data_IF_693640725409
#
_entry.id   IF_693640725409
#
_cell.length_a   1.000
_cell.length_b   1.000
_cell.length_c   1.000
_cell.angle_alpha   90.00
_cell.angle_beta   90.00
_cell.angle_gamma   90.00
#
_symmetry.space_group_name_H-M   'P 1'
#
loop_
_entity.id
_entity.type
_entity.pdbx_description
1 polymer ?
#
# COMPACT_ATOMS: atom_id res chain seq x y z
N UNK A 1 -1.40 6.90 18.08
CA UNK A 1 -2.88 7.35 17.88
C UNK A 1 -3.66 6.34 18.31
N UNK A 2 -5.23 7.16 18.50
CA UNK A 2 -6.42 7.11 18.90
C UNK A 2 -7.15 6.52 18.15
N UNK A 3 -8.18 6.14 17.74
CA UNK A 3 -9.00 5.88 16.44
C UNK A 3 -10.51 6.72 17.14
N UNK A 4 -10.57 7.01 15.79
CA UNK A 4 -12.07 8.31 15.95
C UNK A 4 -13.09 7.79 15.95
N UNK A 5 -14.32 7.89 16.86
CA UNK A 5 -15.33 7.04 16.29
C UNK A 5 -16.04 7.76 15.58
N UNK A 6 -16.74 6.73 15.18
CA UNK A 6 -18.19 7.10 13.73
C UNK A 6 -19.03 7.18 14.48
N UNK A 7 -19.57 8.55 14.62
CA UNK A 7 -21.25 8.49 14.82
C UNK A 7 -21.48 8.19 13.57
N UNK A 8 -22.74 7.24 13.58
CA UNK A 8 -23.61 6.86 12.72
C UNK A 8 -24.85 7.78 13.00
N UNK A 9 -25.23 8.28 11.97
CA UNK A 9 -26.46 9.02 11.66
C UNK A 9 -27.54 7.64 11.42
N UNK A 10 -28.16 7.23 12.31
CA UNK A 10 -29.47 6.21 11.89
C UNK A 10 -30.14 6.34 10.85
N UNK A 11 -29.77 6.27 9.99
CA UNK A 11 -30.78 6.01 8.40
C UNK A 11 -31.28 4.45 8.52
N UNK A 12 -32.24 4.40 8.59
CA UNK A 12 -32.79 2.73 8.50
C UNK A 12 -32.62 2.52 6.77
N UNK A 13 -31.71 1.49 6.56
CA UNK A 13 -32.11 1.27 5.04
C UNK A 13 -32.39 -0.31 5.29
N UNK A 14 -34.01 -0.67 4.75
CA UNK A 14 -34.56 -1.40 4.80
C UNK A 14 -34.23 -2.00 3.17
N UNK A 15 -33.58 -3.34 3.16
CA UNK A 15 -33.60 -3.84 1.62
C UNK A 15 -35.07 -4.27 1.28
N UNK A 16 -35.46 -3.26 -0.16
CA UNK A 16 -36.42 -3.82 -0.73
C UNK A 16 -36.08 -4.89 -2.17
N UNK A 17 -36.69 -6.04 -2.27
CA UNK A 17 -36.65 -7.08 -2.78
C UNK A 17 -37.23 -6.27 -4.28
N UNK A 18 -36.51 -6.44 -5.41
CA UNK A 18 -36.66 -6.79 -6.56
C UNK A 18 -36.94 -7.76 -7.34
N UNK A 19 -37.55 -8.04 -7.77
CA UNK A 19 -38.46 -9.16 -8.88
C UNK A 19 -37.59 -8.75 -10.05
N UNK A 20 -36.81 -10.04 -10.79
CA UNK A 20 -36.56 -10.19 -11.85
C UNK A 20 -37.65 -10.44 -13.28
N UNK A 21 -38.38 -9.85 -13.72
CA UNK A 21 -39.52 -10.36 -14.50
C UNK A 21 -38.46 -10.84 -15.99
N UNK A 22 -39.25 -11.84 -16.47
CA UNK A 22 -38.76 -12.39 -17.67
C UNK A 22 -39.37 -11.50 -19.13
N UNK A 23 -38.65 -11.77 -20.14
CA UNK A 23 -39.14 -12.26 -21.72
C UNK A 23 -37.94 -11.60 -22.81
N UNK A 24 -37.66 -12.98 -23.39
CA UNK A 24 -38.30 -13.33 -24.69
C UNK A 24 -37.78 -13.22 -25.97
N UNK A 25 -37.65 -13.99 -26.94
CA UNK A 25 -37.76 -13.48 -28.11
C UNK A 25 -35.71 -13.19 -28.55
N UNK A 26 -35.50 -14.03 -29.99
CA UNK A 26 -35.71 -15.49 -30.74
C UNK A 26 -34.70 -15.73 -32.09
N UNK A 27 -34.36 -17.04 -32.13
CA UNK A 27 -34.12 -17.10 -33.54
C UNK A 27 -32.73 -17.23 -33.81
N UNK A 28 -32.43 -18.08 -34.92
CA UNK A 28 -32.01 -19.58 -35.02
C UNK A 28 -30.54 -20.15 -35.63
N UNK A 29 -30.90 -21.08 -35.56
CA UNK A 29 -30.15 -22.74 -36.03
C UNK A 29 -28.45 -22.61 -36.18
N UNK A 30 -28.11 -23.73 -35.80
CA UNK A 30 -28.64 -25.63 -36.03
C UNK A 30 -27.59 -26.64 -35.47
N UNK A 31 -28.46 -27.71 -35.39
CA UNK A 31 -27.22 -28.86 -35.58
C UNK A 31 -26.57 -29.56 -34.49
N UNK A 32 -27.19 -30.44 -33.45
CA UNK A 32 -27.37 -31.42 -33.60
C UNK A 32 -26.10 -32.99 -33.54
N UNK A 33 -26.02 -33.42 -32.14
CA UNK A 33 -26.20 -35.24 -32.58
C UNK A 33 -26.05 -35.47 -30.21
N UNK A 34 -26.87 -36.26 -30.26
CA UNK A 34 -27.27 -36.73 -29.34
C UNK A 34 -26.04 -38.27 -28.96
N UNK A 35 -25.80 -38.51 -27.41
CA UNK A 35 -26.87 -39.03 -27.16
C UNK A 35 -26.04 -40.25 -25.97
N UNK A 36 -26.92 -40.00 -24.42
CA UNK A 36 -27.37 -41.13 -23.51
C UNK A 36 -25.82 -41.84 -22.71
N UNK A 37 -25.64 -42.16 -21.34
CA UNK A 37 -26.51 -42.01 -19.97
C UNK A 37 -25.86 -43.01 -19.07
N UNK A 38 -25.69 -42.82 -18.15
CA UNK A 38 -25.60 -43.11 -16.80
C UNK A 38 -24.91 -42.82 -15.19
N UNK A 39 -26.39 -42.72 -14.67
CA UNK A 39 -26.06 -42.40 -12.93
C UNK A 39 -25.09 -43.92 -12.75
N UNK A 40 -24.95 -43.78 -11.55
CA UNK A 40 -24.90 -44.36 -10.35
C UNK A 40 -23.99 -43.85 -9.04
N UNK A 41 -25.42 -43.67 -8.07
CA UNK A 41 -24.96 -43.58 -6.42
C UNK A 41 -24.48 -44.43 -5.77
N UNK A 42 -23.59 -43.87 -4.49
CA UNK A 42 -23.33 -45.39 -3.55
C UNK A 42 -23.67 -44.35 -2.39
N UNK A 43 -24.05 -44.43 -1.82
CA UNK A 43 -24.43 -44.26 -0.34
C UNK A 43 -24.11 -45.11 0.43
N UNK A 44 -23.59 -45.12 1.75
CA UNK A 44 -23.56 -45.49 3.31
C UNK A 44 -23.23 -47.01 3.28
N UNK A 45 -22.54 -47.16 4.74
CA UNK A 45 -23.09 -47.18 6.03
C UNK A 45 -22.38 -46.82 7.25
N UNK A 46 -23.93 -46.63 8.81
CA UNK A 46 -23.28 -46.28 10.01
C UNK A 46 -22.82 -47.65 10.57
N UNK A 47 -22.62 -47.41 12.47
CA UNK A 47 -22.51 -47.82 13.56
C UNK A 47 -21.25 -49.37 13.29
N UNK A 48 -21.12 -49.38 14.81
CA UNK A 48 -21.31 -48.80 15.85
C UNK A 48 -20.06 -49.34 17.17
N UNK A 49 -19.80 -49.07 18.45
CA UNK A 49 -19.08 -49.43 19.62
C UNK A 49 -18.14 -48.96 20.47
N UNK A 50 -17.99 -49.34 21.55
CA UNK A 50 -17.62 -47.85 22.88
C UNK A 50 -15.99 -48.65 23.17
N UNK A 51 -15.50 -47.25 23.93
CA UNK A 51 -14.14 -46.97 24.35
C UNK A 51 -14.40 -46.22 25.23
N UNK A 52 -14.85 -46.05 26.96
CA UNK A 52 -14.35 -44.96 27.84
C UNK A 52 -12.97 -45.25 27.93
N UNK A 53 -12.48 -43.90 28.00
CA UNK A 53 -11.44 -43.59 29.37
C UNK A 53 -11.15 -42.16 29.37
N UNK A 54 -11.58 -41.56 30.33
CA UNK A 54 -11.12 -39.85 30.72
C UNK A 54 -9.69 -39.22 30.55
N UNK A 55 -9.87 -38.46 29.71
CA UNK A 55 -8.46 -37.49 30.20
C UNK A 55 -9.22 -35.77 30.55
N UNK A 56 -8.83 -35.47 31.73
CA UNK A 56 -8.92 -34.26 31.95
C UNK A 56 -8.83 -32.81 30.98
N UNK A 57 -9.95 -32.26 30.78
CA UNK A 57 -10.20 -31.18 29.76
C UNK A 57 -9.38 -30.22 30.50
N UNK A 58 -7.83 -30.12 29.99
CA UNK A 58 -7.45 -28.70 30.26
C UNK A 58 -8.13 -27.35 29.41
N UNK A 59 -8.98 -26.28 30.28
CA UNK A 59 -9.44 -25.52 29.64
C UNK A 59 -8.00 -24.79 29.44
N UNK A 60 -7.60 -24.99 28.35
CA UNK A 60 -6.81 -23.88 27.63
C UNK A 60 -7.53 -22.46 27.69
N UNK A 61 -7.11 -21.94 28.74
CA UNK A 61 -7.87 -20.14 28.77
C UNK A 61 -7.70 -19.66 27.70
N UNK A 62 -9.04 -19.47 26.52
CA UNK A 62 -8.76 -18.20 25.46
C UNK A 62 -7.80 -17.06 25.73
N UNK A 63 -7.05 -17.02 25.58
CA UNK A 63 -6.31 -15.69 25.64
C UNK A 63 -7.25 -14.66 24.65
N UNK A 64 -7.98 -13.95 24.85
CA UNK A 64 -8.59 -13.16 24.36
C UNK A 64 -7.47 -12.00 23.57
N UNK A 65 -7.16 -12.43 21.98
CA UNK A 65 -6.12 -11.49 21.63
C UNK A 65 -6.66 -10.02 21.09
N UNK A 66 -6.30 -9.02 22.11
CA UNK A 66 -6.74 -7.79 21.65
C UNK A 66 -6.75 -7.57 20.04
N UNK A 67 -8.14 -6.81 19.63
CA UNK A 67 -8.05 -7.15 18.18
C UNK A 67 -7.55 -5.81 17.93
N UNK A 68 -6.89 -6.09 16.62
CA UNK A 68 -6.05 -4.66 16.12
C UNK A 68 -6.43 -4.62 14.75
N UNK A 69 -5.95 -3.15 13.81
CA UNK A 69 -5.93 -3.15 12.31
C UNK A 69 -4.69 -3.16 11.95
N UNK A 70 -4.07 -3.85 10.77
CA UNK A 70 -2.83 -3.38 10.04
C UNK A 70 -3.24 -2.11 9.40
N UNK A 71 -2.02 -1.53 9.65
CA UNK A 71 -1.91 -0.38 8.15
C UNK A 71 -1.36 -1.01 7.22
N UNK A 72 -2.07 -0.23 6.21
CA UNK A 72 -1.87 -0.53 4.68
C UNK A 72 -0.56 0.04 4.13
N UNK A 73 0.26 -1.22 3.53
CA UNK A 73 1.30 -0.77 3.06
C UNK A 73 1.42 -0.94 1.30
N UNK A 74 1.73 0.06 1.10
CA UNK A 74 2.28 0.34 -0.71
C UNK A 74 3.31 0.57 -1.10
N UNK A 75 4.30 -0.38 -1.38
CA UNK A 75 5.45 -0.29 -1.69
C UNK A 75 5.88 -0.73 -3.24
N UNK A 76 7.12 0.02 -4.02
CA UNK A 76 7.60 -0.53 -5.30
C UNK A 76 8.97 -0.76 -4.83
N UNK A 77 9.27 -1.73 -5.41
CA UNK A 77 10.98 -2.39 -4.86
C UNK A 77 11.92 -2.62 -6.28
N UNK A 78 13.21 -2.51 -6.29
CA UNK A 78 13.98 -2.57 -7.03
C UNK A 78 15.11 -3.83 -6.52
N UNK A 79 14.54 -4.92 -7.14
CA UNK A 79 15.46 -6.78 -6.89
C UNK A 79 16.78 -6.56 -7.49
N UNK A 80 17.63 -7.38 -6.99
CA UNK A 80 18.99 -7.13 -8.03
C UNK A 80 18.93 -9.12 -7.97
N UNK A 81 19.47 -9.37 -9.11
CA UNK A 81 19.95 -10.44 -9.50
C UNK A 81 21.32 -11.53 -9.08
N UNK A 82 21.48 -12.01 -8.19
CA UNK A 82 22.32 -12.96 -7.44
C UNK A 82 23.09 -14.05 -8.50
N UNK A 83 22.59 -14.00 -9.30
CA UNK A 83 22.58 -15.16 -10.32
C UNK A 83 24.09 -15.33 -10.55
N UNK A 84 24.07 -16.90 -10.47
CA UNK A 84 25.72 -17.37 -10.97
C UNK A 84 26.30 -17.54 -12.53
N UNK A 85 24.75 -17.44 -13.43
CA UNK A 85 24.69 -17.35 -14.88
C UNK A 85 24.54 -15.44 -15.12
N UNK A 86 26.41 -15.44 -15.86
CA UNK A 86 26.40 -13.47 -16.13
C UNK A 86 25.46 -13.35 -17.34
N UNK A 87 24.64 -13.76 -17.58
CA UNK A 87 23.52 -13.22 -18.48
C UNK A 87 22.62 -12.45 -17.95
N UNK A 88 22.10 -13.37 -16.61
CA UNK A 88 21.52 -12.97 -15.26
C UNK A 88 22.00 -11.86 -14.23
N UNK A 89 23.65 -12.30 -13.75
CA UNK A 89 23.91 -11.73 -13.13
C UNK A 89 23.73 -10.01 -12.85
N UNK A 90 23.66 -9.32 -11.83
CA UNK A 90 23.12 -7.90 -11.36
C UNK A 90 22.28 -7.43 -12.29
N UNK A 91 21.21 -8.23 -12.84
CA UNK A 91 20.17 -7.38 -13.26
C UNK A 91 19.07 -6.83 -12.47
N UNK A 92 18.41 -5.93 -12.81
CA UNK A 92 17.27 -5.33 -11.71
C UNK A 92 15.67 -5.85 -12.65
N UNK A 93 15.23 -6.01 -11.04
CA UNK A 93 13.85 -6.27 -11.72
C UNK A 93 12.66 -4.94 -10.20
N UNK A 94 11.79 -4.28 -11.10
CA UNK A 94 11.38 -3.47 -10.72
C UNK A 94 9.81 -4.51 -10.26
N UNK A 95 9.07 -4.11 -8.89
CA UNK A 95 8.06 -4.53 -8.75
C UNK A 95 7.20 -4.02 -7.82
N UNK A 96 5.94 -4.00 -7.89
CA UNK A 96 5.01 -3.33 -6.68
C UNK A 96 4.62 -4.58 -5.23
N UNK A 97 4.66 -4.28 -3.69
CA UNK A 97 3.93 -5.03 -3.03
C UNK A 97 3.33 -4.39 -2.14
N UNK A 98 2.24 -4.94 -1.21
CA UNK A 98 1.83 -4.68 0.05
C UNK A 98 2.19 -5.59 1.33
N UNK A 99 3.49 -6.33 0.90
CA UNK A 99 4.09 -7.18 1.79
C UNK A 99 5.66 -7.82 1.41
N UNK A 100 6.51 -6.59 1.77
CA UNK A 100 7.66 -7.14 0.94
C UNK A 100 8.32 -8.13 1.18
N UNK A 101 8.09 -9.14 2.53
CA UNK A 101 9.03 -10.10 2.89
C UNK A 101 8.02 -11.35 2.64
N UNK A 102 7.01 -11.08 2.34
CA UNK A 102 6.29 -12.41 1.41
C UNK A 102 6.88 -12.40 -0.07
N UNK A 103 6.48 -11.04 -0.57
CA UNK A 103 7.30 -11.05 -2.15
C UNK A 103 8.91 -11.78 -2.81
N UNK A 104 9.60 -11.07 -1.92
CA UNK A 104 10.81 -11.64 -2.07
C UNK A 104 10.62 -13.07 -1.38
N UNK A 105 10.15 -13.93 -0.90
CA UNK A 105 10.22 -15.36 -0.78
C UNK A 105 9.48 -15.63 -2.33
N UNK A 106 8.05 -15.39 -2.58
CA UNK A 106 8.00 -15.57 -3.76
C UNK A 106 8.40 -15.41 -4.88
N UNK A 107 9.57 -14.78 -5.26
CA UNK A 107 10.49 -14.64 -6.24
C UNK A 107 11.38 -15.29 -6.12
N UNK A 108 12.03 -15.66 -5.11
CA UNK A 108 12.70 -16.92 -4.76
C UNK A 108 12.77 -18.00 -4.95
N UNK A 109 11.15 -18.43 -4.93
CA UNK A 109 10.54 -19.58 -5.04
C UNK A 109 10.25 -19.67 -6.19
N UNK A 110 9.79 -18.87 -6.92
CA UNK A 110 9.94 -19.14 -8.61
C UNK A 110 8.38 -19.03 -8.63
N UNK A 111 7.85 -19.08 -10.39
CA UNK A 111 6.65 -18.45 -10.73
C UNK A 111 5.66 -19.40 -10.41
N UNK A 112 5.78 -20.38 -10.01
CA UNK A 112 4.88 -21.48 -9.56
C UNK A 112 4.68 -21.44 -8.19
N UNK A 113 4.95 -20.57 -7.36
CA UNK A 113 4.81 -20.24 -5.84
C UNK A 113 4.23 -18.39 -5.90
N UNK A 114 3.86 -17.72 -6.75
CA UNK A 114 3.65 -16.92 -7.10
C UNK A 114 4.43 -15.44 -6.99
N UNK A 115 5.80 -16.50 -8.00
CA UNK A 115 6.44 -14.87 -8.69
C UNK A 115 6.63 -14.64 -9.37
N UNK A 116 7.09 -13.81 -9.97
CA UNK A 116 6.55 -12.55 -11.82
C UNK A 116 7.02 -13.56 -12.40
N UNK A 117 6.79 -14.42 -13.69
CA UNK A 117 7.71 -14.94 -14.83
C UNK A 117 8.78 -14.58 -15.09
N UNK A 118 8.91 -12.84 -15.37
CA UNK A 118 10.59 -12.35 -15.39
C UNK A 118 11.46 -12.42 -14.47
N UNK A 119 11.14 -13.16 -13.17
CA UNK A 119 12.34 -13.21 -12.08
C UNK A 119 12.52 -14.93 -12.29
N UNK A 120 11.40 -15.81 -12.66
CA UNK A 120 11.44 -17.08 -12.97
C UNK A 120 13.20 -17.48 -13.49
N UNK A 121 14.01 -18.46 -12.24
CA UNK A 121 14.97 -19.09 -12.71
C UNK A 121 16.31 -17.94 -13.18
N UNK A 122 15.97 -16.42 -12.82
CA UNK A 122 16.93 -15.68 -12.95
C UNK A 122 17.86 -14.94 -11.56
N UNK A 123 17.25 -15.83 -10.28
CA UNK A 123 17.52 -15.63 -8.96
C UNK A 123 18.70 -16.06 -8.25
N UNK A 124 19.29 -16.07 -6.79
CA UNK A 124 18.36 -15.72 -6.31
C UNK A 124 18.13 -14.22 -6.48
N UNK A 125 17.18 -13.82 -5.88
CA UNK A 125 16.70 -12.12 -5.91
C UNK A 125 17.25 -11.07 -4.60
N UNK A 126 17.95 -10.33 -4.53
CA UNK A 126 17.96 -9.50 -3.60
C UNK A 126 16.77 -8.25 -3.91
N UNK A 127 16.17 -7.61 -2.18
CA UNK A 127 15.15 -6.93 -2.46
C UNK A 127 16.01 -5.80 -1.92
N UNK A 128 17.22 -4.93 -2.62
CA UNK A 128 17.84 -3.72 -2.43
C UNK A 128 16.98 -2.85 -1.66
N UNK A 129 16.14 -2.31 -2.35
CA UNK A 129 15.91 -1.05 -2.16
C UNK A 129 14.06 -0.99 -2.44
N UNK A 130 13.13 -0.38 -1.87
CA UNK A 130 11.71 -0.04 -1.68
C UNK A 130 11.35 1.22 -1.38
N UNK A 131 10.61 1.92 -2.30
CA UNK A 131 9.83 3.59 -1.68
C UNK A 131 8.62 3.04 -1.23
N UNK A 132 8.10 3.23 -0.51
CA UNK A 132 6.75 3.53 0.32
C UNK A 132 6.49 4.45 1.08
N UNK A 133 4.79 4.58 1.26
CA UNK A 133 4.32 5.56 1.88
C UNK A 133 3.64 5.93 0.54
N UNK A 134 2.78 5.16 -0.63
CA UNK A 134 1.87 5.80 -1.79
C UNK A 134 0.56 5.98 -0.66
N UNK A 135 -0.17 7.22 -0.88
CA UNK A 135 -1.28 6.75 -0.17
C UNK A 135 -2.68 5.94 -1.02
N UNK A 136 -2.11 5.08 -1.76
CA UNK A 136 -2.94 4.07 -1.99
C UNK A 136 -1.92 3.25 -3.60
N UNK A 137 -2.88 1.85 -3.99
CA UNK A 137 -2.32 0.93 -4.76
C UNK A 137 -1.53 1.27 -6.33
N UNK A 138 -2.77 2.46 -6.19
CA UNK A 138 -2.92 3.31 -7.78
C UNK A 138 -1.32 3.89 -8.28
N UNK A 139 -1.42 4.64 -6.76
CA UNK A 139 -0.29 5.93 -6.78
C UNK A 139 0.73 5.08 -7.08
N UNK A 140 0.89 3.56 -6.25
CA UNK A 140 2.34 3.14 -6.08
C UNK A 140 2.33 2.16 -7.45
N UNK A 141 1.25 1.71 -8.24
CA UNK A 141 1.42 1.28 -9.40
C UNK A 141 1.61 2.50 -10.88
N UNK A 142 1.08 3.48 -10.84
CA UNK A 142 1.76 3.99 -11.47
C UNK A 142 3.25 4.72 -11.40
N UNK A 143 3.90 4.76 -10.38
CA UNK A 143 5.24 4.51 -9.70
C UNK A 143 5.77 3.40 -10.44
N UNK A 144 5.80 2.42 -10.40
CA UNK A 144 6.04 0.91 -10.93
C UNK A 144 6.23 0.77 -12.31
N UNK A 145 5.40 1.47 -13.04
CA UNK A 145 5.42 1.21 -14.24
C UNK A 145 6.61 2.15 -15.35
N UNK A 146 6.23 3.56 -14.06
CA UNK A 146 7.20 4.66 -15.07
C UNK A 146 8.84 4.46 -14.67
N UNK A 147 9.12 3.46 -13.65
CA UNK A 147 10.29 3.09 -13.32
C UNK A 147 11.08 2.41 -14.27
N UNK A 148 9.66 1.19 -14.87
CA UNK A 148 10.25 0.10 -15.72
C UNK A 148 10.33 0.52 -16.82
N UNK A 149 9.49 2.06 -17.37
CA UNK A 149 8.66 2.19 -18.56
C UNK A 149 9.86 3.87 -18.64
N UNK A 150 10.80 4.26 -18.39
CA UNK A 150 11.11 5.24 -18.09
C UNK A 150 10.94 6.47 -19.89
N UNK A 151 11.68 5.49 -20.80
CA UNK A 151 11.44 6.27 -22.37
C UNK A 151 9.84 6.33 -22.43
N UNK A 152 9.03 5.83 -22.37
CA UNK A 152 7.65 5.91 -22.63
C UNK A 152 6.76 6.55 -21.59
N UNK A 153 6.91 7.04 -20.05
CA UNK A 153 6.71 8.11 -19.20
C UNK A 153 6.64 9.27 -19.94
N UNK A 154 5.49 9.49 -20.17
CA UNK A 154 5.13 11.21 -20.37
C UNK A 154 5.70 12.71 -19.11
N UNK A 155 6.33 11.81 -17.64
CA UNK A 155 7.24 12.31 -16.73
C UNK A 155 8.39 12.14 -16.55
N UNK A 156 9.05 11.14 -17.71
CA UNK A 156 10.11 10.50 -17.87
C UNK A 156 11.07 10.90 -19.17
N UNK A 157 10.38 11.19 -20.33
CA UNK A 157 10.68 10.78 -21.87
C UNK A 157 11.32 11.61 -22.25
N UNK A 158 11.10 13.06 -21.42
CA UNK A 158 11.69 14.89 -22.26
C UNK A 158 13.28 14.21 -21.43
N UNK A 159 13.33 13.97 -20.30
CA UNK A 159 14.92 13.53 -19.56
C UNK A 159 15.67 12.63 -20.49
N UNK A 160 15.56 12.13 -21.57
CA UNK A 160 16.34 11.04 -22.53
C UNK A 160 16.80 10.41 -21.58
N UNK A 161 17.25 9.76 -20.71
CA UNK A 161 17.41 9.04 -19.30
C UNK A 161 18.37 7.72 -20.27
N UNK A 162 19.59 7.61 -20.33
CA UNK A 162 20.01 6.14 -20.69
C UNK A 162 21.66 5.98 -19.86
N UNK A 163 21.79 5.00 -19.64
CA UNK A 163 22.61 4.09 -18.81
C UNK A 163 23.86 4.70 -18.86
N UNK A 164 24.43 5.35 -18.32
CA UNK A 164 26.20 5.66 -18.48
C UNK A 164 27.20 4.59 -18.98
N UNK A 165 28.25 4.45 -19.37
CA UNK A 165 29.02 3.25 -19.50
C UNK A 165 29.32 2.64 -18.41
N UNK A 166 29.89 3.39 -17.47
CA UNK A 166 30.50 2.70 -15.85
C UNK A 166 29.06 2.84 -14.65
N UNK A 167 28.43 2.92 -15.62
CA UNK A 167 26.98 3.12 -14.01
C UNK A 167 26.59 1.75 -14.60
N UNK A 168 26.47 0.62 -13.09
CA UNK A 168 25.82 0.10 -12.93
C UNK A 168 24.11 -0.16 -13.25
N UNK A 169 23.66 -1.59 -13.37
CA UNK A 169 22.60 -1.40 -13.93
C UNK A 169 21.11 -0.59 -12.76
N UNK A 170 21.76 -1.49 -11.46
CA UNK A 170 20.96 -0.39 -10.02
C UNK A 170 21.49 0.86 -10.13
N UNK A 171 22.08 1.15 -10.02
CA UNK A 171 22.68 2.24 -10.15
C UNK A 171 21.76 3.50 -11.22
N UNK A 172 22.02 2.65 -12.66
CA UNK A 172 20.84 3.50 -13.42
C UNK A 172 19.45 3.71 -12.52
N UNK A 173 19.12 2.49 -12.09
CA UNK A 173 17.27 2.31 -11.59
C UNK A 173 17.80 3.37 -10.66
N UNK A 174 18.61 3.29 -9.68
CA UNK A 174 18.45 4.12 -8.45
C UNK A 174 18.43 5.57 -9.28
N UNK A 175 18.78 6.14 -9.95
CA UNK A 175 18.91 7.17 -10.67
C UNK A 175 17.89 7.69 -11.37
N UNK A 176 16.96 6.97 -12.07
CA UNK A 176 15.70 6.81 -12.88
C UNK A 176 14.63 6.90 -11.33
N UNK A 177 14.81 6.23 -10.45
CA UNK A 177 13.68 6.77 -8.80
C UNK A 177 14.20 8.17 -8.51
N UNK A 178 15.10 8.72 -8.59
CA UNK A 178 15.40 9.44 -7.86
C UNK A 178 15.02 10.94 -8.76
N UNK A 179 14.98 11.21 -9.88
CA UNK A 179 14.28 11.89 -11.14
C UNK A 179 13.06 11.97 -10.64
N UNK A 180 12.31 10.25 -10.73
CA UNK A 180 10.76 10.24 -9.82
C UNK A 180 10.18 11.03 -8.67
N UNK A 181 11.00 10.88 -7.75
CA UNK A 181 11.06 11.39 -6.67
C UNK A 181 10.75 13.04 -6.83
N UNK A 182 11.50 13.78 -7.61
CA UNK A 182 11.84 15.29 -8.23
C UNK A 182 10.52 14.95 -8.91
N UNK A 183 10.14 14.52 -9.23
CA UNK A 183 8.56 14.97 -10.54
C UNK A 183 7.20 14.76 -9.97
N UNK A 184 6.63 15.32 -10.79
CA UNK A 184 4.97 15.64 -10.33
C UNK A 184 4.71 14.04 -10.65
N UNK A 185 3.35 13.33 -9.95
CA UNK A 185 3.17 14.12 -8.23
C UNK A 185 3.74 13.41 -7.67
N UNK A 186 4.76 13.09 -7.50
CA UNK A 186 5.20 12.04 -6.82
C UNK A 186 6.01 12.72 -5.88
N UNK A 187 7.03 14.05 -6.06
CA UNK A 187 7.46 15.05 -5.24
C UNK A 187 6.63 15.68 -4.16
N UNK A 188 5.09 15.24 -4.32
CA UNK A 188 4.40 15.75 -3.42
C UNK A 188 3.46 15.06 -2.07
N UNK A 189 4.42 13.34 -2.62
CA UNK A 189 3.84 12.71 -1.58
C UNK A 189 4.85 12.69 -0.43
N UNK A 190 4.81 12.24 0.72
CA UNK A 190 5.29 11.78 1.99
C UNK A 190 5.95 10.43 1.89
N UNK A 191 6.66 10.45 0.58
CA UNK A 191 6.93 8.99 0.57
C UNK A 191 8.14 8.79 1.51
N UNK A 192 9.04 7.33 1.66
CA UNK A 192 10.17 6.63 2.08
C UNK A 192 11.17 6.43 0.65
N UNK A 193 12.10 6.39 0.93
CA UNK A 193 13.22 5.95 0.08
C UNK A 193 13.54 5.33 1.10
N UNK A 194 13.93 3.68 1.18
CA UNK A 194 14.10 2.85 1.98
C UNK A 194 15.34 1.64 1.34
N UNK A 195 16.42 1.83 1.90
CA UNK A 195 17.35 0.52 2.02
C UNK A 195 17.35 -0.60 2.44
N UNK A 196 16.40 -1.68 2.16
CA UNK A 196 16.43 -2.94 2.66
C UNK A 196 18.00 -3.71 3.28
N UNK A 197 18.99 -3.75 2.17
CA UNK A 197 19.99 -4.22 2.36
C UNK A 197 21.14 -3.02 2.37
N UNK A 198 21.41 -2.78 3.71
CA UNK A 198 22.35 -1.37 3.79
C UNK A 198 23.61 -1.37 2.95
N UNK A 199 24.43 -2.71 3.32
CA UNK A 199 25.67 -3.37 2.39
C UNK A 199 25.59 -3.15 1.18
N UNK A 200 24.31 -3.24 0.37
CA UNK A 200 24.58 -2.69 -1.44
C UNK A 200 23.51 -1.08 -1.28
N UNK A 201 23.73 -0.48 -0.59
CA UNK A 201 23.82 1.13 -0.53
C UNK A 201 24.75 1.28 -1.25
N UNK A 202 24.57 2.08 -2.35
CA UNK A 202 25.42 3.39 -3.14
C UNK A 202 24.94 4.76 -3.05
N UNK A 203 25.83 5.48 -3.10
CA UNK A 203 25.30 7.21 -2.97
C UNK A 203 24.50 7.25 -4.01
N UNK A 204 23.38 8.09 -3.83
CA UNK A 204 22.33 8.88 -4.68
C UNK A 204 23.15 9.84 -5.71
N UNK A 205 22.40 9.94 -6.79
CA UNK A 205 23.39 10.53 -7.71
C UNK A 205 23.01 12.27 -6.94
N UNK A 206 24.56 12.91 -7.35
CA UNK A 206 24.83 13.97 -7.02
C UNK A 206 24.07 15.41 -7.99
N UNK A 207 23.21 14.78 -8.78
CA UNK A 207 22.83 15.48 -10.05
C UNK A 207 21.22 15.71 -9.47
N UNK A 208 20.33 14.98 -9.00
CA UNK A 208 19.30 14.51 -8.44
C UNK A 208 19.55 13.61 -7.31
N UNK A 209 19.76 14.61 -5.96
CA UNK A 209 19.45 13.33 -4.89
C UNK A 209 18.10 13.53 -4.57
N UNK A 210 17.10 12.39 -3.48
CA UNK A 210 16.30 12.60 -3.17
C UNK A 210 15.35 14.16 -2.72
N UNK A 211 14.63 14.34 -2.79
CA UNK A 211 13.72 15.82 -1.84
C UNK A 211 13.98 15.87 -0.76
N UNK A 212 14.43 16.58 0.02
CA UNK A 212 15.02 16.69 1.50
C UNK A 212 13.67 16.16 2.64
N UNK A 213 12.65 16.22 2.21
CA UNK A 213 11.60 16.19 2.47
C UNK A 213 11.27 14.36 2.62
N UNK A 214 11.80 13.64 1.48
CA UNK A 214 11.62 12.77 1.53
C UNK A 214 12.49 11.88 2.09
N UNK A 215 12.33 10.61 3.90
CA UNK A 215 12.62 10.07 4.12
C UNK A 215 13.71 9.24 3.66
N UNK A 216 14.83 9.10 4.04
CA UNK A 216 15.68 7.98 3.84
C UNK A 216 15.68 7.20 4.84
N UNK A 217 15.50 5.78 4.72
CA UNK A 217 15.72 4.81 5.68
C UNK A 217 16.03 3.83 5.51
N UNK A 218 16.70 2.24 6.75
CA UNK A 218 17.55 1.61 6.28
C UNK A 218 16.85 0.33 7.48
N UNK A 219 17.00 -0.43 6.67
CA UNK A 219 16.69 -1.93 7.19
C UNK A 219 15.45 -2.59 6.85
N UNK A 220 14.58 -3.53 7.21
CA UNK A 220 13.61 -4.52 6.61
C UNK A 220 12.33 -3.38 7.16
N UNK A 221 11.48 -3.74 6.24
CA UNK A 221 9.80 -3.03 6.44
C UNK A 221 9.42 -3.53 8.16
N UNK A 222 9.04 -3.05 8.82
CA UNK A 222 8.33 -3.17 9.81
C UNK A 222 6.42 -3.17 9.74
N UNK A 223 5.92 -4.15 10.22
CA UNK A 223 3.72 -3.94 9.45
C UNK A 223 3.83 -3.13 10.75
N UNK A 224 2.97 -2.34 10.86
CA UNK A 224 2.55 -1.43 11.90
C UNK A 224 1.22 -2.04 12.47
N UNK A 225 0.80 -2.00 13.15
CA UNK A 225 -0.51 -2.33 14.16
C UNK A 225 -0.94 -1.08 14.49
N UNK A 226 -2.32 -0.83 14.71
CA UNK A 226 -2.81 0.13 15.49
C UNK A 226 -4.36 -0.79 16.46
N UNK A 227 -3.75 -1.16 17.49
CA UNK A 227 -5.18 -1.71 18.43
C UNK A 227 -6.07 -0.73 18.28
N UNK A 228 -7.54 -1.27 18.27
CA UNK A 228 -8.60 -1.11 18.47
C UNK A 228 -9.06 -0.79 19.33
N UNK A 229 -9.58 0.25 20.26
CA UNK A 229 -9.78 0.75 21.56
C UNK A 229 -11.07 -0.31 21.51
N UNK A 230 -11.13 -0.92 22.89
CA UNK A 230 -12.31 -1.70 23.50
C UNK A 230 -13.62 -0.91 24.32
N UNK A 231 -13.16 0.12 24.63
CA UNK A 231 -14.10 1.28 25.11
C UNK A 231 -14.52 1.97 24.44
N UNK A 232 -15.97 2.54 23.94
CA UNK A 232 -15.99 4.22 23.62
C UNK A 232 -15.69 5.03 23.96
N UNK A 233 -14.91 5.27 24.90
CA UNK A 233 -14.20 6.39 25.69
C UNK A 233 -13.36 6.95 25.16
N UNK A 234 -12.32 5.65 24.99
CA UNK A 234 -10.68 5.81 24.40
C UNK A 234 -10.69 6.50 23.11
N UNK A 235 -12.03 6.20 22.18
CA UNK A 235 -12.32 6.99 20.80
C UNK A 235 -11.61 8.58 21.15
N UNK A 236 -11.28 8.92 19.96
CA UNK A 236 -10.96 10.51 19.66
C UNK A 236 -12.23 10.67 18.91
N UNK A 237 -12.88 11.84 19.32
CA UNK A 237 -14.54 12.11 19.28
C UNK A 237 -13.89 13.52 18.10
N UNK A 238 -14.76 13.60 17.01
CA UNK A 238 -14.31 14.78 15.91
C UNK A 238 -15.10 15.72 16.49
N UNK A 239 -14.46 17.06 16.18
CA UNK A 239 -14.41 18.41 16.95
C UNK A 239 -14.58 19.55 16.07
N UNK A 240 -14.36 20.31 16.09
CA UNK A 240 -14.72 21.36 15.20
C UNK A 240 -13.09 22.00 15.11
N UNK A 241 -13.29 22.36 13.70
CA UNK A 241 -12.28 22.92 13.21
C UNK A 241 -11.28 24.22 13.67
N UNK A 242 -10.02 23.81 14.39
CA UNK A 242 -9.34 24.79 14.95
C UNK A 242 -8.87 26.50 14.21
N UNK A 243 -9.28 26.44 12.50
CA UNK A 243 -8.95 27.46 11.75
C UNK A 243 -10.45 28.16 11.60
N UNK A 244 -11.44 27.28 11.50
CA UNK A 244 -12.74 28.03 10.98
C UNK A 244 -13.96 27.76 12.05
N UNK A 245 -13.17 27.24 12.60
CA UNK A 245 -14.28 27.08 14.25
C UNK A 245 -15.27 26.30 14.15
N UNK A 246 -15.31 25.73 12.44
CA UNK A 246 -17.00 25.10 12.16
C UNK A 246 -16.96 23.60 12.53
N UNK A 247 -17.76 23.02 12.50
CA UNK A 247 -17.74 21.24 12.68
C UNK A 247 -17.13 20.65 11.97
N UNK A 248 -16.64 19.36 12.29
CA UNK A 248 -15.98 18.70 11.27
C UNK A 248 -16.96 17.22 10.83
N UNK A 249 -18.01 16.81 10.03
CA UNK A 249 -18.79 16.52 9.73
C UNK A 249 -18.71 15.25 9.43
N UNK A 250 -17.33 14.58 9.06
CA UNK A 250 -16.99 13.47 8.48
C UNK A 250 -15.44 13.08 8.78
N UNK A 251 -15.18 11.67 8.71
CA UNK A 251 -13.89 11.35 8.96
C UNK A 251 -12.22 11.76 7.69
N UNK A 252 -13.52 11.60 6.44
CA UNK A 252 -12.49 12.01 4.99
C UNK A 252 -12.40 13.63 5.16
N UNK A 253 -13.05 14.95 6.37
CA UNK A 253 -12.66 16.19 6.07
C UNK A 253 -11.66 16.23 7.15
N UNK A 254 -11.30 15.37 8.51
CA UNK A 254 -10.64 15.38 9.50
C UNK A 254 -8.87 15.17 9.47
N UNK A 255 -8.36 16.23 9.35
CA UNK A 255 -7.14 16.46 10.10
C UNK A 255 -6.70 16.26 11.37
N UNK A 256 -5.56 15.77 11.87
CA UNK A 256 -5.65 15.80 13.37
C UNK A 256 -3.83 16.24 13.77
N UNK A 257 -3.60 16.90 14.47
CA UNK A 257 -2.65 17.15 14.57
C UNK A 257 -1.34 15.85 14.90
N UNK A 258 0.04 15.60 14.37
CA UNK A 258 0.72 14.29 14.17
C UNK A 258 1.12 14.68 15.99
N UNK A 259 1.19 15.62 16.53
CA UNK A 259 1.86 15.39 18.15
C UNK A 259 0.46 15.40 18.95
N UNK A 260 -0.47 14.22 18.64
CA UNK A 260 -1.54 13.49 18.98
C UNK A 260 -1.48 13.54 21.03
N UNK A 261 -0.17 13.49 21.31
CA UNK A 261 -0.07 13.83 22.80
C UNK A 261 0.09 14.76 23.59
N UNK A 262 0.18 16.31 22.85
CA UNK A 262 0.37 17.67 23.35
C UNK A 262 -0.54 18.23 22.96
N UNK A 263 -1.49 18.18 21.49
CA UNK A 263 -2.31 18.77 20.73
C UNK A 263 -3.49 17.95 20.39
N UNK A 264 -4.68 18.09 20.80
CA UNK A 264 -5.99 17.55 20.37
C UNK A 264 -6.59 18.43 19.44
N UNK A 265 -5.24 19.54 18.22
CA UNK A 265 -6.38 20.06 17.30
C UNK A 265 -6.74 19.20 16.44
N UNK A 266 -7.94 19.42 15.99
CA UNK A 266 -8.56 19.03 14.59
C UNK A 266 -8.76 20.36 13.39
N UNK A 267 -8.50 19.67 12.16
CA UNK A 267 -9.18 20.70 11.63
C UNK A 267 -9.59 20.42 10.20
N UNK A 268 -10.38 21.26 9.00
CA UNK A 268 -11.06 20.36 8.04
C UNK A 268 -9.50 20.51 7.05
N UNK A 269 -9.52 19.65 6.51
CA UNK A 269 -8.37 19.48 5.62
C UNK A 269 -7.98 20.45 4.53
N UNK A 270 -9.20 20.91 4.12
CA UNK A 270 -9.41 22.64 3.14
C UNK A 270 -8.65 23.20 4.26
N UNK A 271 -9.01 23.34 5.05
CA UNK A 271 -8.04 25.14 6.05
C UNK A 271 -7.16 24.53 6.72
N UNK A 272 -6.44 23.40 6.70
CA UNK A 272 -5.19 23.26 6.94
C UNK A 272 -4.20 22.98 5.83
N UNK A 273 -4.86 22.89 4.70
CA UNK A 273 -3.82 23.06 3.18
C UNK A 273 -3.88 24.11 2.90
N UNK A 274 -5.13 25.26 2.81
CA UNK A 274 -4.78 26.61 2.73
C UNK A 274 -3.98 27.03 3.49
N UNK A 275 -4.24 27.06 4.80
CA UNK A 275 -3.41 27.75 5.71
C UNK A 275 -1.80 27.66 5.62
N UNK A 276 -1.13 26.21 5.43
CA UNK A 276 -0.12 26.41 4.80
C UNK A 276 0.48 26.31 4.16
N UNK A 277 -0.47 26.93 2.59
CA UNK A 277 0.08 26.68 1.61
C UNK A 277 -0.19 27.87 1.27
N UNK A 278 -0.53 29.04 2.29
CA UNK A 278 -0.53 30.39 2.21
C UNK A 278 0.92 30.90 3.02
N UNK A 279 1.03 30.07 3.70
CA UNK A 279 2.16 30.63 3.93
C UNK A 279 3.90 30.96 3.13
N UNK A 280 3.26 30.02 2.28
CA UNK A 280 4.42 29.69 1.25
C UNK A 280 4.23 30.28 -0.11
N UNK A 281 3.02 31.33 -0.17
CA UNK A 281 2.08 31.82 -1.39
C UNK A 281 1.68 30.77 -2.42
N UNK A 282 1.51 29.38 -2.38
CA UNK A 282 1.53 28.61 -3.09
C UNK A 282 -0.25 28.10 -3.21
N UNK A 283 -1.04 28.57 -2.57
CA UNK A 283 -2.57 28.78 -2.54
C UNK A 283 -2.97 28.52 -4.28
N UNK A 284 -2.49 29.57 -4.58
CA UNK A 284 -2.94 29.80 -5.89
C UNK A 284 -2.37 28.35 -7.02
N UNK A 285 -1.62 27.41 -6.82
CA UNK A 285 -0.91 26.77 -7.90
C UNK A 285 -0.60 25.45 -7.05
N UNK A 286 -1.21 25.10 -5.80
CA UNK A 286 -0.74 23.52 -5.23
C UNK A 286 -2.20 23.29 -4.73
N UNK A 287 -2.49 22.23 -4.83
CA UNK A 287 -3.96 21.69 -4.00
C UNK A 287 -3.58 21.46 -2.99
N UNK A 288 -2.30 21.20 -2.22
CA UNK A 288 -1.78 20.77 -1.17
C UNK A 288 -0.75 20.78 -0.47
N UNK A 289 -0.07 20.89 0.36
CA UNK A 289 1.18 21.41 0.78
C UNK A 289 2.14 20.30 0.91
N UNK A 290 3.29 20.07 0.78
CA UNK A 290 4.17 19.34 0.91
C UNK A 290 4.30 18.88 2.61
N UNK A 291 4.49 19.71 2.87
CA UNK A 291 4.96 20.46 4.96
C UNK A 291 4.31 21.46 5.25
N UNK A 292 3.92 21.30 6.54
CA UNK A 292 3.38 22.82 7.00
C UNK A 292 3.57 22.66 8.84
N UNK A 293 2.76 23.70 9.37
CA UNK A 293 3.50 23.44 10.61
C UNK A 293 1.51 23.81 11.26
N UNK A 294 1.47 22.65 12.42
CA UNK A 294 0.39 23.19 13.31
C UNK A 294 0.19 24.30 13.60
N UNK A 295 -1.15 24.91 13.23
CA UNK A 295 -1.26 26.64 13.67
C UNK A 295 -1.84 26.64 15.08
N UNK A 296 -1.83 25.71 16.19
CA UNK A 296 -1.67 25.57 16.77
C UNK A 296 -0.76 25.29 18.20
N UNK A 297 0.27 24.43 17.92
CA UNK A 297 1.53 24.26 18.52
C UNK A 297 2.39 24.09 18.09
N UNK A 298 2.33 24.85 16.52
CA UNK A 298 3.50 24.82 15.85
C UNK A 298 4.60 24.27 15.28
N UNK A 299 4.32 22.54 15.84
CA UNK A 299 4.79 21.18 15.37
C UNK A 299 5.17 21.37 13.83
N UNK A 300 5.66 20.79 13.09
CA UNK A 300 5.90 20.66 11.74
C UNK A 300 5.05 19.50 11.52
N UNK A 301 4.42 19.15 9.95
CA UNK A 301 4.14 17.59 9.78
C UNK A 301 4.56 17.94 8.28
N UNK A 302 4.86 16.75 7.47
CA UNK A 302 4.14 16.25 6.40
C UNK A 302 2.81 15.79 6.04
N UNK A 303 2.32 16.60 4.86
CA UNK A 303 1.23 16.33 4.25
C UNK A 303 0.75 14.92 4.11
#
# INVERSE_FOLDING_TARGET
MKLIACQNSSENFHPSSSQETSNSKKDDDDTNSDEQSHLLQLQLPCNSDEGVQGKGRKECGKTHKVPFVLDEFFGVYCLLSRSSNRYFKNRCYIGYTVDPNRRIRQHNAGKEFGGAKKTDHRGPWDMVCIIHGFPNCVSALRFEWAWQNPAKSRRLRSLNLKKKINETAFGFRLRIACHMLNSDPWRHLSLTFRWLLPELEIPFPLDVPPPSHIAVQHGAVTKISSLIPQLQEEYDVIGTCSLCLKPINSISELLRCSASEICKSHFHMRCLSKHALNADNKYGVLLFPVQGQCPKCGITYLW
#
